data_IF_252129777340
#
_entry.id   IF_252129777340
#
_cell.length_a   1.000
_cell.length_b   1.000
_cell.length_c   1.000
_cell.angle_alpha   90.00
_cell.angle_beta   90.00
_cell.angle_gamma   90.00
#
_symmetry.space_group_name_H-M   'P 1'
#
loop_
_entity.id
_entity.type
_entity.pdbx_description
1 polymer ?
#
# COMPACT_ATOMS: atom_id res chain seq x y z
N UNK A 1 50.45 -0.09 -27.30
CA UNK A 1 49.55 0.99 -27.56
C UNK A 1 48.61 0.14 -28.41
N UNK A 2 47.43 -0.76 -28.21
CA UNK A 2 46.34 -1.05 -28.32
C UNK A 2 44.97 -0.82 -27.44
N UNK A 3 44.83 0.38 -26.95
CA UNK A 3 43.72 -0.06 -25.72
C UNK A 3 42.41 -0.52 -26.79
N UNK A 4 42.21 -1.60 -25.93
CA UNK A 4 40.52 -1.91 -26.70
C UNK A 4 39.90 -2.63 -25.65
N UNK A 5 38.69 -1.98 -25.42
CA UNK A 5 37.88 -1.95 -23.97
C UNK A 5 37.07 -2.80 -23.14
N UNK A 6 37.53 -2.32 -21.97
CA UNK A 6 36.87 -3.46 -20.98
C UNK A 6 35.23 -3.21 -21.36
N UNK A 7 34.55 -4.31 -21.87
CA UNK A 7 33.53 -4.59 -22.22
C UNK A 7 32.80 -4.78 -20.53
N UNK A 8 32.54 -3.86 -19.07
CA UNK A 8 31.05 -4.12 -18.89
C UNK A 8 29.88 -4.77 -19.20
N UNK A 9 30.01 -6.00 -19.19
CA UNK A 9 28.71 -6.43 -19.17
C UNK A 9 28.02 -5.85 -17.95
N UNK A 10 26.79 -4.70 -17.77
CA UNK A 10 26.08 -4.47 -17.09
C UNK A 10 24.58 -5.21 -17.46
N UNK A 11 24.68 -6.62 -16.80
CA UNK A 11 23.66 -6.86 -16.91
C UNK A 11 23.50 -7.34 -15.21
N UNK A 12 23.13 -6.57 -14.67
CA UNK A 12 21.99 -5.99 -13.30
C UNK A 12 20.81 -6.27 -13.71
N UNK A 13 20.12 -7.54 -13.71
CA UNK A 13 18.87 -7.59 -13.59
C UNK A 13 18.55 -9.38 -12.71
N UNK A 14 20.09 -9.77 -11.59
CA UNK A 14 19.81 -10.75 -10.74
C UNK A 14 19.38 -10.07 -9.19
N UNK A 15 18.54 -8.61 -8.89
CA UNK A 15 18.30 -8.47 -8.19
C UNK A 15 16.90 -9.81 -7.54
N UNK A 16 17.12 -11.07 -7.63
CA UNK A 16 16.22 -11.76 -6.65
C UNK A 16 16.01 -10.80 -5.38
N UNK A 17 15.07 -10.35 -5.49
CA UNK A 17 14.67 -9.87 -4.21
C UNK A 17 13.27 -11.20 -3.82
N UNK A 18 14.40 -12.05 -3.46
CA UNK A 18 14.01 -13.23 -2.97
C UNK A 18 14.08 -12.88 -0.72
N UNK A 19 13.17 -11.91 -0.59
CA UNK A 19 12.04 -11.66 0.22
C UNK A 19 11.29 -12.71 0.50
N UNK A 20 11.25 -14.12 0.65
CA UNK A 20 10.30 -14.57 1.34
C UNK A 20 8.79 -14.16 2.56
N UNK A 21 8.85 -13.02 2.03
CA UNK A 21 7.53 -12.24 2.66
C UNK A 21 6.23 -13.13 2.85
N UNK A 22 6.21 -13.98 1.76
CA UNK A 22 4.76 -14.92 1.74
C UNK A 22 4.42 -15.76 2.81
N UNK A 23 5.26 -15.58 4.24
CA UNK A 23 4.43 -16.80 4.94
C UNK A 23 4.01 -15.70 6.47
N UNK A 24 4.59 -14.42 6.31
CA UNK A 24 3.75 -13.35 6.96
C UNK A 24 2.73 -12.82 6.73
N UNK A 25 2.49 -12.67 5.05
CA UNK A 25 1.35 -12.20 4.27
C UNK A 25 0.15 -12.87 4.51
N UNK A 26 0.82 -14.53 4.67
CA UNK A 26 -0.57 -15.45 4.31
C UNK A 26 -0.99 -15.62 5.52
N UNK A 27 -0.15 -15.47 6.54
CA UNK A 27 -0.97 -15.18 8.17
C UNK A 27 -2.13 -14.64 8.54
N UNK A 28 -1.59 -13.15 8.35
CA UNK A 28 -2.42 -12.32 8.35
C UNK A 28 -3.51 -12.09 7.54
N UNK A 29 -4.00 -12.27 5.55
CA UNK A 29 -4.93 -12.51 5.08
C UNK A 29 -5.59 -13.41 5.72
N UNK A 30 -5.64 -14.22 6.58
CA UNK A 30 -6.57 -15.31 6.93
C UNK A 30 -7.78 -14.76 8.22
N UNK A 31 -6.61 -13.60 8.93
CA UNK A 31 -8.05 -12.86 10.12
C UNK A 31 -8.76 -11.92 9.00
N UNK A 32 -9.79 -11.79 10.29
CA UNK A 32 -10.82 -10.93 9.86
C UNK A 32 -10.29 -9.78 10.04
N UNK A 33 -10.96 -8.74 9.02
CA UNK A 33 -10.10 -7.14 8.67
C UNK A 33 -10.63 -6.48 10.35
N UNK A 34 -11.33 -6.74 11.22
CA UNK A 34 -11.33 -5.76 12.44
C UNK A 34 -10.05 -6.83 13.69
N UNK A 35 -9.62 -7.91 13.59
CA UNK A 35 -8.56 -8.48 14.41
C UNK A 35 -7.51 -8.16 13.98
N UNK A 36 -7.26 -8.02 12.20
CA UNK A 36 -6.03 -7.02 11.79
C UNK A 36 -5.86 -5.51 12.11
N UNK A 37 -7.02 -4.84 12.23
CA UNK A 37 -7.43 -2.85 12.81
C UNK A 37 -6.39 -3.20 13.71
N UNK A 38 -7.16 -4.34 15.16
CA UNK A 38 -6.41 -4.45 16.33
C UNK A 38 -4.53 -4.90 16.32
N UNK A 39 -4.13 -5.60 15.36
CA UNK A 39 -2.93 -5.99 15.49
C UNK A 39 -2.33 -4.60 14.91
N UNK A 40 -2.61 -4.20 14.01
CA UNK A 40 -2.08 -3.07 13.32
C UNK A 40 -1.38 -1.69 14.60
N UNK A 41 -2.66 -1.87 15.55
CA UNK A 41 -2.13 -0.61 17.00
C UNK A 41 -1.54 -1.62 17.76
N UNK A 42 -1.64 -2.64 17.91
CA UNK A 42 -0.51 -3.13 18.44
C UNK A 42 0.47 -2.84 17.86
N UNK A 43 0.94 -3.55 16.50
CA UNK A 43 2.13 -3.80 15.74
C UNK A 43 2.83 -1.92 15.60
N UNK A 44 1.86 -1.00 15.56
CA UNK A 44 2.12 0.67 15.99
C UNK A 44 2.66 0.68 17.33
N UNK A 45 1.99 0.57 18.47
CA UNK A 45 2.41 0.45 19.76
C UNK A 45 3.84 0.17 19.99
N UNK A 46 3.93 -1.42 19.21
CA UNK A 46 5.14 -1.81 20.27
C UNK A 46 6.18 -1.59 19.37
N UNK A 47 5.99 -0.72 17.98
CA UNK A 47 7.13 -0.78 16.82
C UNK A 47 7.65 -1.98 15.92
N UNK A 48 6.41 -2.88 16.33
CA UNK A 48 6.59 -4.24 15.05
C UNK A 48 6.49 -4.04 13.60
N UNK A 49 7.55 -3.21 12.90
CA UNK A 49 7.39 -2.66 11.76
C UNK A 49 7.16 -3.55 10.48
N UNK A 50 7.94 -5.00 11.02
CA UNK A 50 7.09 -5.97 9.65
C UNK A 50 5.59 -6.48 9.62
N UNK A 51 5.30 -6.63 11.09
CA UNK A 51 3.88 -7.38 11.31
C UNK A 51 3.00 -5.62 10.61
N UNK A 52 3.77 -4.79 11.31
CA UNK A 52 2.73 -3.21 11.20
C UNK A 52 2.63 -3.30 9.15
N UNK A 53 3.64 -3.89 8.58
CA UNK A 53 3.96 -3.55 7.39
C UNK A 53 2.55 -4.36 6.48
N UNK A 54 3.15 -5.63 7.30
CA UNK A 54 1.72 -6.90 6.70
C UNK A 54 0.57 -6.30 6.91
N UNK A 55 0.14 -5.73 8.04
CA UNK A 55 -1.20 -5.07 8.53
C UNK A 55 -1.69 -4.52 7.26
N UNK A 56 -0.94 -3.20 7.49
CA UNK A 56 -1.08 -2.26 6.02
C UNK A 56 -1.36 -2.68 5.07
N UNK A 57 -0.38 -3.54 4.44
CA UNK A 57 -0.53 -4.46 2.85
C UNK A 57 -2.15 -5.15 2.82
N UNK A 58 -2.24 -5.98 3.51
CA UNK A 58 -3.60 -6.36 3.36
C UNK A 58 -4.90 -5.61 3.76
N UNK A 59 -4.61 -4.66 4.81
CA UNK A 59 -5.43 -4.08 4.84
C UNK A 59 -5.39 -2.49 3.02
N UNK A 60 -4.97 -2.43 3.00
CA UNK A 60 -5.00 -1.77 1.69
C UNK A 60 -5.48 -2.34 0.28
N UNK A 61 -5.08 -3.90 0.79
CA UNK A 61 -5.51 -4.69 -0.59
C UNK A 61 -7.33 -4.54 -0.68
N UNK A 62 -7.65 -4.23 0.62
CA UNK A 62 -9.40 -4.72 0.78
C UNK A 62 -10.28 -3.29 0.48
N UNK A 63 -9.04 -2.71 0.12
CA UNK A 63 -9.57 -1.02 -0.35
C UNK A 63 -10.17 -1.06 -1.94
N UNK A 64 -11.37 -1.63 -2.33
CA UNK A 64 -11.41 -1.28 -3.59
C UNK A 64 -12.95 -0.38 -4.21
N UNK A 65 -13.41 0.01 -3.10
CA UNK A 65 -14.59 0.52 -3.28
C UNK A 65 -14.60 1.85 -2.09
N UNK A 66 -15.23 3.45 -2.43
CA UNK A 66 -15.39 4.28 -1.61
C UNK A 66 -16.03 4.30 0.12
N UNK A 67 -16.84 2.76 0.02
CA UNK A 67 -17.33 2.96 1.42
C UNK A 67 -15.91 2.25 2.43
N UNK A 68 -15.37 0.94 1.35
CA UNK A 68 -14.31 0.39 2.07
C UNK A 68 -13.40 1.53 2.50
N UNK A 69 -12.47 2.38 1.51
CA UNK A 69 -11.93 3.71 1.80
C UNK A 69 -12.22 4.51 2.93
N UNK A 70 -13.44 4.74 3.39
CA UNK A 70 -14.21 5.95 4.08
C UNK A 70 -14.07 5.02 5.84
N UNK A 71 -14.35 3.74 5.46
CA UNK A 71 -14.22 3.09 7.02
C UNK A 71 -12.67 2.72 6.88
N UNK A 72 -12.21 2.80 6.38
CA UNK A 72 -10.43 2.47 6.37
C UNK A 72 -9.55 3.86 6.67
N UNK A 73 -9.62 4.97 6.44
CA UNK A 73 -8.87 5.95 6.01
C UNK A 73 -8.84 6.43 7.45
N UNK A 74 -9.59 6.31 8.46
CA UNK A 74 -9.55 7.12 9.83
C UNK A 74 -8.48 6.24 10.52
N UNK A 75 -8.35 4.84 10.58
CA UNK A 75 -7.83 4.08 11.41
C UNK A 75 -6.43 4.11 10.61
N UNK A 76 -6.28 4.06 9.44
CA UNK A 76 -4.86 4.50 8.40
C UNK A 76 -4.16 5.69 9.07
N UNK A 77 -4.61 6.69 9.44
CA UNK A 77 -4.41 7.90 9.39
C UNK A 77 -3.76 7.98 11.18
N UNK A 78 -4.78 7.31 12.03
CA UNK A 78 -4.49 6.99 13.67
C UNK A 78 -3.39 6.56 13.73
N UNK A 79 -3.11 5.63 13.05
CA UNK A 79 -2.15 4.16 13.30
C UNK A 79 -0.93 4.42 12.12
N UNK A 80 -0.95 5.24 11.56
CA UNK A 80 0.21 6.07 10.24
C UNK A 80 0.70 4.80 9.55
N UNK A 81 -0.32 4.18 8.75
CA UNK A 81 -0.16 3.11 8.15
C UNK A 81 -0.46 3.74 6.91
N UNK A 82 0.59 3.91 6.28
CA UNK A 82 0.67 5.08 5.18
C UNK A 82 0.53 4.46 3.71
N UNK A 83 0.93 2.84 3.61
CA UNK A 83 0.17 2.26 2.26
C UNK A 83 -1.57 2.21 2.13
N UNK A 84 -2.27 2.16 3.35
CA UNK A 84 -3.65 1.94 3.39
C UNK A 84 -4.33 3.46 3.53
N UNK A 85 -3.25 4.68 3.66
CA UNK A 85 -3.84 5.85 3.42
C UNK A 85 -3.67 6.11 2.11
N UNK A 86 -2.37 5.50 1.35
CA UNK A 86 -2.23 5.95 0.12
C UNK A 86 -3.34 4.93 -0.66
N UNK A 87 -3.87 3.57 -0.26
CA UNK A 87 -5.15 2.81 -1.51
C UNK A 87 -6.35 4.01 -0.99
N UNK A 88 -6.73 4.36 -0.13
CA UNK A 88 -7.84 4.96 0.42
C UNK A 88 -7.78 6.29 -0.56
N UNK A 89 -6.74 7.12 -0.35
CA UNK A 89 -7.20 8.55 -1.16
C UNK A 89 -7.03 8.14 -2.46
N UNK A 90 -6.08 7.00 -3.74
CA UNK A 90 -6.53 6.75 -4.42
C UNK A 90 -7.52 6.18 -4.84
N UNK A 91 -8.61 5.53 -4.19
CA UNK A 91 -9.98 5.38 -4.40
C UNK A 91 -10.53 6.69 -4.54
N UNK A 92 -10.21 7.89 -3.67
CA UNK A 92 -11.82 8.74 -3.15
C UNK A 92 -11.22 9.84 -4.24
N UNK A 93 -10.02 9.60 -5.05
CA UNK A 93 -9.60 10.33 -6.11
C UNK A 93 -9.95 10.16 -6.84
N UNK A 94 -10.16 8.96 -7.32
CA UNK A 94 -11.11 7.97 -8.72
C UNK A 94 -12.30 8.54 -8.91
N UNK A 95 -12.91 8.76 -7.98
CA UNK A 95 -14.35 8.66 -7.91
C UNK A 95 -14.54 10.59 -7.93
N UNK A 96 -13.45 11.38 -7.42
CA UNK A 96 -14.02 12.59 -7.57
C UNK A 96 -14.11 13.64 -9.22
N UNK A 97 -13.23 12.86 -9.68
CA UNK A 97 -13.36 13.21 -11.61
C UNK A 97 -14.55 13.34 -12.07
N UNK A 98 -15.83 12.17 -11.24
CA UNK A 98 -16.65 12.06 -11.57
C UNK A 98 -17.77 13.29 -11.15
N UNK A 99 -17.57 13.98 -10.02
CA UNK A 99 -18.63 14.55 -9.47
C UNK A 99 -18.49 16.13 -9.79
N UNK A 100 -16.20 16.05 -10.54
CA UNK A 100 -17.01 17.78 -11.24
C UNK A 100 -17.22 17.61 -12.68
N UNK A 101 -16.96 16.98 -13.64
CA UNK A 101 -17.84 16.68 -14.48
C UNK A 101 -19.17 16.99 -15.06
N UNK A 102 -19.32 18.09 -14.17
CA UNK A 102 -21.05 18.58 -14.11
C UNK A 102 -20.65 19.90 -15.22
N UNK A 103 -21.61 19.83 -16.28
CA UNK A 103 -21.37 20.53 -17.22
C UNK A 103 -21.54 22.13 -17.30
N UNK A 104 -22.13 22.15 -15.72
CA UNK A 104 -22.67 23.39 -15.48
C UNK A 104 -21.35 24.36 -15.12
N UNK A 105 -19.74 23.30 -14.60
CA UNK A 105 -18.64 23.83 -14.10
C UNK A 105 -17.53 23.95 -15.24
N UNK A 106 -18.03 23.87 -16.49
CA UNK A 106 -16.73 24.37 -17.51
C UNK A 106 -17.35 25.24 -18.42
N UNK A 107 -17.93 26.86 -17.88
CA UNK A 107 -17.67 28.10 -18.94
C UNK A 107 -17.22 29.09 -17.59
N UNK A 108 -15.97 29.02 -17.69
CA UNK A 108 -14.79 30.21 -17.64
C UNK A 108 -13.94 30.63 -18.95
#
# INVERSE_FOLDING_TARGET
MRDDECSTSEEDFDMSFCIGDDELGKSVDSLEPNVVLELLSLANRFCCEEMKTACDAYLASLVYDMNRAMLLIEYGLDETAHLLVTACLQVLMRELPSSVHSPNVTRL
#
